data_IF_446746056846
#
_entry.id   IF_446746056846
#
_cell.length_a   1.000
_cell.length_b   1.000
_cell.length_c   1.000
_cell.angle_alpha   90.00
_cell.angle_beta   90.00
_cell.angle_gamma   90.00
#
_symmetry.space_group_name_H-M   'P 1'
#
loop_
_entity.id
_entity.type
_entity.pdbx_description
1 polymer ?
#
# COMPACT_ATOMS: atom_id res chain seq x y z
N UNK A 1 -1.15 -15.45 17.19
CA UNK A 1 -0.74 -14.30 16.44
C UNK A 1 -0.95 -14.49 14.99
N UNK A 2 -1.74 -14.13 14.20
CA UNK A 2 -2.43 -13.94 13.32
C UNK A 2 -1.11 -13.34 12.25
N UNK A 3 -0.30 -14.07 11.39
CA UNK A 3 0.74 -13.03 10.42
C UNK A 3 0.41 -11.76 9.90
N UNK A 4 0.42 -10.71 9.86
CA UNK A 4 0.06 -9.71 8.83
C UNK A 4 0.95 -9.59 7.58
N UNK A 5 0.40 -10.36 6.31
CA UNK A 5 1.55 -10.65 5.58
C UNK A 5 1.65 -9.34 5.09
N UNK A 6 3.03 -9.46 4.44
CA UNK A 6 3.32 -8.20 3.67
C UNK A 6 3.81 -8.24 2.21
N UNK A 7 2.95 -7.29 1.63
CA UNK A 7 2.88 -7.42 0.41
C UNK A 7 3.78 -6.29 -0.49
N UNK A 8 4.40 -6.18 -1.76
CA UNK A 8 4.98 -5.10 -1.93
C UNK A 8 3.73 -5.24 -3.45
N UNK A 9 3.88 -3.55 -3.93
CA UNK A 9 3.39 -3.31 -5.23
C UNK A 9 4.35 -2.51 -6.33
N UNK A 10 4.71 -2.83 -7.31
CA UNK A 10 5.49 -2.26 -8.25
C UNK A 10 4.76 -1.80 -9.47
N UNK A 11 5.19 -0.72 -10.31
CA UNK A 11 4.40 -0.46 -11.55
C UNK A 11 5.93 -1.25 -12.65
N UNK A 12 5.42 -2.28 -13.14
CA UNK A 12 6.35 -3.12 -14.35
C UNK A 12 5.85 -1.52 -15.95
N UNK A 13 4.75 -1.55 -15.88
CA UNK A 13 4.32 -0.85 -17.27
C UNK A 13 3.13 0.03 -16.99
N UNK A 14 2.70 0.86 -17.55
CA UNK A 14 1.66 1.61 -17.48
C UNK A 14 -0.07 1.09 -17.15
N UNK A 15 -0.20 -0.64 -17.36
CA UNK A 15 -0.89 -1.43 -17.18
C UNK A 15 -0.52 -2.67 -15.85
N UNK A 16 0.36 -2.33 -15.86
CA UNK A 16 1.39 -3.96 -15.51
C UNK A 16 1.72 -3.55 -13.98
N UNK A 17 1.44 -4.37 -13.38
CA UNK A 17 2.24 -4.62 -11.69
C UNK A 17 2.95 -5.84 -11.15
N UNK A 18 4.14 -5.60 -11.06
CA UNK A 18 4.63 -6.81 -9.94
C UNK A 18 4.15 -6.82 -8.04
N UNK A 19 3.81 -8.25 -7.87
CA UNK A 19 2.74 -8.08 -6.93
C UNK A 19 3.66 -9.46 -5.91
N UNK A 20 4.38 -9.01 -4.97
CA UNK A 20 5.28 -9.77 -4.58
C UNK A 20 4.56 -10.14 -2.70
N UNK A 21 4.56 -11.20 -2.38
CA UNK A 21 4.20 -11.61 -1.25
C UNK A 21 2.82 -12.24 -0.49
N UNK A 22 1.94 -11.83 -1.57
CA UNK A 22 0.60 -12.11 -1.13
C UNK A 22 0.02 -13.39 -1.33
N UNK A 23 0.86 -14.19 -1.89
CA UNK A 23 0.24 -15.96 -2.61
C UNK A 23 1.94 -16.23 -1.89
N UNK A 24 1.86 -17.62 -1.26
CA UNK A 24 3.34 -18.76 -1.00
C UNK A 24 3.86 -19.13 -2.03
N UNK A 25 3.34 -18.63 -3.45
CA UNK A 25 3.67 -20.23 -4.46
C UNK A 25 3.62 -19.30 -5.41
N UNK A 26 4.21 -17.86 -5.73
CA UNK A 26 4.31 -17.04 -6.62
C UNK A 26 5.93 -16.30 -7.14
N UNK A 27 6.84 -17.03 -6.73
CA UNK A 27 8.22 -16.12 -6.87
C UNK A 27 7.94 -15.89 -8.75
N UNK A 28 7.57 -15.06 -9.28
CA UNK A 28 7.69 -14.24 -10.38
C UNK A 28 7.80 -15.19 -11.93
N UNK A 29 6.62 -14.88 -12.59
CA UNK A 29 6.56 -15.14 -13.93
C UNK A 29 6.19 -13.73 -14.98
N UNK A 30 4.89 -13.34 -14.13
CA UNK A 30 3.88 -12.10 -15.10
C UNK A 30 3.81 -11.31 -14.19
N UNK A 31 4.03 -10.14 -14.24
CA UNK A 31 3.17 -8.50 -14.38
C UNK A 31 1.92 -8.61 -14.46
N UNK A 32 1.12 -8.44 -13.18
CA UNK A 32 -0.08 -8.60 -13.05
C UNK A 32 -1.26 -7.29 -13.91
N UNK A 33 -2.42 -7.36 -15.02
CA UNK A 33 -2.96 -6.21 -15.04
C UNK A 33 -3.44 -6.07 -13.53
N UNK A 34 -3.99 -4.50 -13.25
CA UNK A 34 -5.27 -3.99 -12.60
C UNK A 34 -6.45 -5.08 -12.13
N UNK A 35 -6.77 -5.36 -13.19
CA UNK A 35 -8.21 -6.74 -13.08
C UNK A 35 -7.35 -7.76 -11.88
N UNK A 36 -6.71 -8.34 -12.37
CA UNK A 36 -5.71 -9.58 -12.41
C UNK A 36 -5.39 -9.29 -10.93
N UNK A 37 -5.22 -8.16 -10.32
CA UNK A 37 -4.31 -7.73 -9.23
C UNK A 37 -5.77 -8.22 -8.10
N UNK A 38 -7.25 -7.44 -8.33
CA UNK A 38 -8.06 -7.42 -8.08
C UNK A 38 -9.12 -8.45 -7.95
N UNK A 39 -8.67 -9.57 -8.71
CA UNK A 39 -8.97 -11.29 -9.08
C UNK A 39 -8.05 -11.99 -7.49
N UNK A 40 -7.09 -11.42 -8.09
CA UNK A 40 -5.99 -12.06 -7.05
C UNK A 40 -6.17 -12.13 -5.79
N UNK A 41 -6.31 -10.61 -5.05
CA UNK A 41 -6.91 -9.97 -3.85
C UNK A 41 -8.39 -10.82 -3.10
N UNK A 42 -9.25 -10.67 -4.28
CA UNK A 42 -10.29 -11.32 -3.77
C UNK A 42 -10.38 -12.99 -3.64
N UNK A 43 -9.55 -13.68 -4.35
CA UNK A 43 -8.77 -15.32 -3.85
C UNK A 43 -8.32 -15.35 -2.53
N UNK A 44 -7.66 -14.40 -1.88
CA UNK A 44 -7.49 -14.47 -0.56
C UNK A 44 -7.85 -13.67 -0.07
N UNK A 45 -8.86 -12.86 0.25
CA UNK A 45 -9.39 -12.06 1.11
C UNK A 45 -9.89 -12.97 2.20
N UNK A 46 -10.34 -13.42 1.98
CA UNK A 46 -11.35 -14.62 3.31
C UNK A 46 -10.43 -15.90 3.95
N UNK A 47 -9.20 -15.77 3.70
CA UNK A 47 -8.02 -16.15 4.07
C UNK A 47 -6.91 -14.87 5.10
N UNK A 48 -7.18 -13.83 5.12
CA UNK A 48 -6.49 -13.08 5.25
C UNK A 48 -7.50 -11.79 5.86
N UNK A 49 -7.09 -11.52 7.56
CA UNK A 49 -7.64 -10.80 7.94
C UNK A 49 -7.20 -8.96 8.11
N UNK A 50 -6.01 -8.90 7.47
CA UNK A 50 -4.85 -7.97 7.09
C UNK A 50 -3.92 -8.07 6.27
N UNK A 51 -3.75 -6.91 6.09
CA UNK A 51 -2.77 -6.82 4.99
C UNK A 51 -1.93 -5.84 5.68
N UNK A 52 -0.24 -5.77 4.97
CA UNK A 52 0.59 -4.54 5.01
C UNK A 52 1.28 -4.53 3.47
N UNK A 53 0.61 -3.15 2.48
CA UNK A 53 1.07 -3.30 1.26
C UNK A 53 1.87 -2.26 1.59
N UNK A 54 3.63 -1.97 0.88
CA UNK A 54 4.41 -1.27 0.35
C UNK A 54 4.35 -1.19 -0.41
N UNK A 55 4.14 0.16 -1.21
CA UNK A 55 3.82 0.37 -2.53
C UNK A 55 5.42 1.36 -2.92
N UNK A 56 6.15 0.60 -3.94
CA UNK A 56 7.52 0.71 -3.98
C UNK A 56 8.23 1.48 -4.81
N UNK A 57 6.53 2.26 -5.66
CA UNK A 57 7.00 3.25 -6.52
C UNK A 57 6.52 4.51 -5.58
N UNK A 58 5.81 4.68 -4.93
CA UNK A 58 5.82 5.51 -4.11
C UNK A 58 6.79 5.90 -2.99
N UNK A 59 7.53 4.65 -2.37
CA UNK A 59 8.16 4.86 -1.09
C UNK A 59 9.62 5.08 -2.03
N UNK A 60 10.02 4.56 -3.47
CA UNK A 60 11.70 4.90 -3.87
C UNK A 60 11.21 6.27 -4.77
N UNK A 61 9.90 6.63 -5.92
CA UNK A 61 10.01 7.34 -6.70
C UNK A 61 8.90 8.13 -6.88
N UNK A 62 8.60 8.74 -5.15
CA UNK A 62 7.58 9.75 -5.14
C UNK A 62 6.45 9.43 -6.28
N UNK A 63 5.87 7.67 -7.02
CA UNK A 63 4.97 7.75 -7.69
C UNK A 63 3.59 6.86 -7.47
N UNK A 64 2.88 6.98 -5.99
CA UNK A 64 2.22 6.18 -5.77
C UNK A 64 0.70 5.47 -6.47
N UNK A 65 0.71 4.48 -6.74
CA UNK A 65 0.37 3.84 -7.63
C UNK A 65 -1.95 4.05 -7.11
N UNK A 66 -1.88 5.10 -6.43
CA UNK A 66 -3.22 4.64 -5.75
C UNK A 66 -4.49 3.94 -6.20
N UNK A 67 -4.90 4.30 -7.50
CA UNK A 67 -5.93 3.42 -7.98
C UNK A 67 -5.77 1.69 -8.18
N UNK A 68 -4.52 0.92 -8.05
CA UNK A 68 -4.72 -0.29 -8.04
C UNK A 68 -4.79 -0.24 -6.21
N UNK A 69 -4.28 0.25 -5.39
CA UNK A 69 -3.49 -0.13 -3.90
C UNK A 69 -5.59 0.60 -3.10
N UNK A 70 -6.41 1.44 -4.53
CA UNK A 70 -7.74 1.78 -3.80
C UNK A 70 -8.18 0.12 -3.92
N UNK A 71 -8.33 -0.65 -4.89
CA UNK A 71 -8.75 -2.37 -5.12
C UNK A 71 -8.30 -2.88 -4.05
N UNK A 72 -6.98 -2.89 -3.95
CA UNK A 72 -6.69 -3.50 -2.51
C UNK A 72 -7.06 -3.42 -1.15
N UNK A 73 -7.33 -2.10 -0.83
CA UNK A 73 -7.98 -1.34 0.31
C UNK A 73 -9.54 -2.09 0.46
N UNK A 74 -10.45 -1.26 -0.86
CA UNK A 74 -11.44 -2.09 -0.78
C UNK A 74 -12.17 -3.56 -0.41
N UNK A 75 -11.07 -4.88 -0.73
CA UNK A 75 -10.89 -5.72 -0.62
C UNK A 75 -10.49 -6.45 0.67
N UNK A 76 -9.47 -5.73 1.04
CA UNK A 76 -8.89 -6.31 2.45
C UNK A 76 -8.09 -5.05 3.36
N UNK A 77 -8.65 -4.74 4.59
CA UNK A 77 -8.08 -4.35 5.83
C UNK A 77 -6.83 -4.13 4.95
N UNK A 78 -6.35 -2.87 5.19
CA UNK A 78 -4.94 -2.66 4.34
C UNK A 78 -4.08 -1.26 5.24
N UNK A 79 -3.11 -1.83 5.56
CA UNK A 79 -1.98 -0.72 6.32
C UNK A 79 -1.14 -0.13 5.00
N UNK A 80 -1.32 1.13 4.38
CA UNK A 80 -1.10 0.99 3.41
C UNK A 80 0.37 1.98 3.46
N UNK A 81 1.68 1.92 3.04
CA UNK A 81 2.65 2.48 3.02
C UNK A 81 3.36 3.09 1.27
N UNK A 82 2.87 4.45 1.19
CA UNK A 82 2.78 5.13 -0.10
C UNK A 82 3.91 6.34 -0.21
N UNK A 83 4.77 5.78 0.80
CA UNK A 83 6.45 6.84 0.85
C UNK A 83 5.90 8.33 0.88
N UNK A 84 5.22 8.46 2.00
CA UNK A 84 5.03 9.95 2.37
C UNK A 84 6.00 11.03 2.33
N UNK A 85 6.06 11.91 1.94
CA UNK A 85 7.25 13.20 1.74
C UNK A 85 6.55 14.17 2.38
N UNK A 86 5.57 14.87 2.48
CA UNK A 86 5.07 15.92 3.35
C UNK A 86 4.09 15.84 4.17
N UNK A 87 3.43 15.92 5.15
CA UNK A 87 2.24 16.05 6.19
C UNK A 87 0.69 15.85 4.95
N UNK A 88 0.56 16.60 3.94
CA UNK A 88 -0.53 16.52 3.64
C UNK A 88 -0.58 15.19 1.89
N UNK A 89 0.71 14.51 1.88
CA UNK A 89 0.56 13.73 0.28
C UNK A 89 -0.46 12.33 1.56
N UNK A 90 -0.36 12.35 2.74
CA UNK A 90 -1.40 11.31 3.51
C UNK A 90 -2.40 11.62 2.61
N UNK A 91 -2.71 12.43 2.86
CA UNK A 91 -4.56 12.72 2.32
C UNK A 91 -5.01 11.84 0.67
N UNK A 92 -4.04 11.54 0.43
CA UNK A 92 -4.28 10.63 -1.00
C UNK A 92 -3.93 9.44 -0.62
N UNK A 93 -3.20 9.13 0.04
CA UNK A 93 -2.61 7.46 0.78
C UNK A 93 -4.36 7.40 1.58
N UNK A 94 -5.42 8.55 2.43
CA UNK A 94 -6.16 8.07 3.26
C UNK A 94 -7.23 7.46 2.05
N UNK A 95 -7.35 8.64 1.44
CA UNK A 95 -8.61 8.31 -0.13
C UNK A 95 -8.93 6.99 -0.62
N UNK A 96 -7.84 6.33 -0.68
CA UNK A 96 -7.35 4.67 -1.22
C UNK A 96 -8.31 3.88 -0.01
N UNK A 97 -8.56 4.81 0.86
CA UNK A 97 -9.67 3.80 2.01
C UNK A 97 -8.73 3.13 2.96
N UNK A 98 -7.43 2.98 2.95
CA UNK A 98 -6.65 2.05 3.76
C UNK A 98 -7.15 2.33 4.95
N UNK A 99 -6.84 1.09 5.69
CA UNK A 99 -7.75 1.19 7.26
C UNK A 99 -6.36 2.15 8.16
N UNK A 100 -4.99 1.79 7.58
CA UNK A 100 -4.03 2.60 8.52
C UNK A 100 -3.04 3.34 7.25
N UNK A 101 -2.64 4.61 7.56
CA UNK A 101 -1.65 4.93 6.49
C UNK A 101 -0.18 5.02 6.92
N UNK A 102 0.67 4.41 6.60
CA UNK A 102 2.22 4.40 7.36
C UNK A 102 2.89 5.16 7.06
N UNK A 103 3.17 5.51 7.79
CA UNK A 103 4.41 7.16 7.52
C UNK A 103 5.52 6.27 7.59
N UNK A 104 6.69 6.04 6.56
CA UNK A 104 7.85 5.77 7.18
C UNK A 104 8.94 6.93 7.16
N UNK A 105 9.74 6.52 8.52
CA UNK A 105 10.58 7.68 8.53
C UNK A 105 12.16 8.30 7.16
N UNK A 106 12.20 7.41 6.35
CA UNK A 106 13.02 7.47 5.32
C UNK A 106 12.90 8.02 4.04
N UNK A 107 11.34 8.42 3.83
CA UNK A 107 10.90 9.61 3.00
C UNK A 107 10.52 10.83 3.25
N UNK A 108 10.61 11.05 4.58
CA UNK A 108 10.07 12.39 5.12
C UNK A 108 11.20 13.44 5.16
N UNK A 109 10.62 14.81 4.44
CA UNK A 109 11.39 15.86 4.58
C UNK A 109 11.93 16.22 5.60
N UNK A 110 11.22 16.41 6.89
CA UNK A 110 11.25 16.73 8.13
C UNK A 110 10.33 15.95 9.29
N UNK A 111 11.12 15.52 10.45
CA UNK A 111 10.05 14.91 11.21
C UNK A 111 9.14 16.05 11.93
N UNK A 112 8.99 17.34 11.30
CA UNK A 112 7.37 17.58 11.99
C UNK A 112 6.30 17.42 11.14
N UNK A 113 6.83 16.68 9.88
CA UNK A 113 5.66 16.25 8.77
C UNK A 113 5.11 15.54 9.63
N UNK A 114 5.51 14.40 10.32
CA UNK A 114 4.86 13.80 10.71
C UNK A 114 3.86 13.69 11.89
N UNK A 115 3.86 14.95 12.62
CA UNK A 115 3.23 15.76 13.84
C UNK A 115 1.97 16.46 12.61
N UNK A 116 2.20 16.97 11.65
CA UNK A 116 1.18 17.16 10.42
C UNK A 116 -0.04 16.37 10.07
N UNK A 117 0.99 15.20 9.88
CA UNK A 117 -0.34 13.70 9.33
C UNK A 117 -0.89 13.30 10.10
N UNK A 118 -0.80 13.24 11.25
CA UNK A 118 -1.44 12.89 12.75
C UNK A 118 -2.52 13.86 12.93
N UNK A 119 -2.59 14.92 12.55
CA UNK A 119 -3.65 15.54 13.29
C UNK A 119 -4.27 15.99 12.08
N UNK A 120 -4.39 15.28 10.77
CA UNK A 120 -5.41 15.42 9.70
C UNK A 120 -5.89 13.88 9.88
N UNK A 121 -5.84 13.20 10.73
CA UNK A 121 -6.63 11.76 10.64
C UNK A 121 -6.29 10.85 11.91
N UNK A 122 -6.84 10.36 12.44
CA UNK A 122 -6.63 9.07 13.48
C UNK A 122 -6.12 7.31 12.55
N UNK A 123 -6.33 7.57 11.28
CA UNK A 123 -6.35 6.48 10.46
C UNK A 123 -4.70 6.77 10.11
N UNK A 124 -4.46 7.28 10.86
CA UNK A 124 -2.23 7.23 10.45
C UNK A 124 -1.41 6.39 11.35
N UNK A 125 -0.49 5.88 10.89
CA UNK A 125 0.33 5.56 11.78
C UNK A 125 2.29 5.47 11.24
N UNK A 126 2.93 5.02 12.18
CA UNK A 126 4.21 5.12 11.91
C UNK A 126 4.94 3.49 12.13
N UNK A 127 6.36 3.66 11.06
CA UNK A 127 6.76 2.50 10.65
C UNK A 127 7.99 2.29 11.96
#
# INVERSE_FOLDING_TARGET
>A
MIAVPYVEIRRRSLTRYDVIGLTSGTIGARALTRREVAEMVSKVSDKIEKLYLADMDGIERNRPQLGVVQEVCETIPTFYEGGVRFANNVIDMLITGAEKCVIGTGTLSSFDDIRGAFKLSENITSK
#
